data_IF_308856171616
#
_entry.id   IF_308856171616
#
_cell.length_a   1.000
_cell.length_b   1.000
_cell.length_c   1.000
_cell.angle_alpha   90.00
_cell.angle_beta   90.00
_cell.angle_gamma   90.00
#
_symmetry.space_group_name_H-M   'P 1'
#
loop_
_entity.id
_entity.type
_entity.pdbx_description
1 polymer ?
#
# COMPACT_ATOMS: atom_id res chain seq x y z
N UNK A 1 2.75 36.92 43.02
CA UNK A 1 4.06 37.70 42.11
C UNK A 1 3.77 37.00 41.29
N UNK A 2 3.36 37.78 39.94
CA UNK A 2 2.91 37.67 38.53
C UNK A 2 4.47 37.25 37.97
N UNK A 3 4.52 36.28 36.73
CA UNK A 3 5.30 36.47 36.40
C UNK A 3 5.35 37.22 35.04
N UNK A 4 6.88 37.71 34.59
CA UNK A 4 6.85 38.78 33.68
C UNK A 4 6.59 38.11 32.12
N UNK A 5 5.60 38.85 31.36
CA UNK A 5 5.54 38.13 29.91
C UNK A 5 6.88 37.73 29.26
N UNK A 6 7.35 38.73 29.70
CA UNK A 6 9.47 38.21 29.20
C UNK A 6 10.15 36.75 30.04
N UNK A 7 9.66 36.65 30.85
CA UNK A 7 10.03 34.94 31.45
C UNK A 7 9.01 34.16 30.91
N UNK A 8 7.99 34.18 30.82
CA UNK A 8 6.75 33.25 30.13
C UNK A 8 7.60 32.99 28.74
N UNK A 9 7.61 34.12 27.72
CA UNK A 9 8.30 33.97 25.98
C UNK A 9 9.88 33.30 26.57
N UNK A 10 10.58 33.59 27.50
CA UNK A 10 12.07 32.78 27.34
C UNK A 10 12.25 31.47 27.69
N UNK A 11 10.85 30.88 28.79
CA UNK A 11 10.43 29.95 28.97
C UNK A 11 10.07 28.64 27.88
N UNK A 12 8.93 29.50 27.40
CA UNK A 12 8.30 28.80 25.77
C UNK A 12 9.25 28.25 24.96
N UNK A 13 10.41 29.43 24.55
CA UNK A 13 10.96 29.40 22.99
C UNK A 13 12.35 28.40 23.78
N UNK A 14 12.61 27.35 25.01
CA UNK A 14 13.01 26.81 25.49
C UNK A 14 12.71 25.73 25.32
N UNK A 15 10.83 25.78 25.45
CA UNK A 15 10.14 24.09 24.91
C UNK A 15 10.27 24.32 23.57
N UNK A 16 10.47 24.98 22.72
CA UNK A 16 9.91 24.92 21.42
C UNK A 16 10.99 24.28 20.70
N UNK A 17 12.31 24.60 21.33
CA UNK A 17 13.67 23.98 20.68
C UNK A 17 13.55 22.14 21.09
N UNK A 18 12.47 21.84 21.10
CA UNK A 18 12.34 20.35 21.79
C UNK A 18 11.41 19.86 20.58
N UNK A 19 10.67 20.74 19.57
CA UNK A 19 9.88 20.18 18.62
C UNK A 19 10.43 20.53 17.59
N UNK A 20 11.02 19.68 17.22
CA UNK A 20 11.95 19.81 15.68
C UNK A 20 10.76 19.01 14.59
N UNK A 21 10.14 20.28 14.15
CA UNK A 21 9.17 19.03 13.18
C UNK A 21 10.44 18.76 11.90
N UNK A 22 10.77 17.78 12.12
CA UNK A 22 11.46 17.24 10.94
C UNK A 22 10.33 16.89 9.88
N UNK A 23 10.92 17.43 8.54
CA UNK A 23 10.15 16.93 7.30
C UNK A 23 10.19 15.80 6.87
N UNK A 24 8.99 14.78 6.71
CA UNK A 24 8.65 13.56 6.89
C UNK A 24 10.13 12.68 6.05
N UNK A 25 10.75 13.62 5.15
CA UNK A 25 11.60 12.89 4.52
C UNK A 25 12.71 12.72 4.89
N UNK A 26 12.99 12.98 6.16
CA UNK A 26 14.25 13.56 7.11
C UNK A 26 14.72 11.87 7.11
N UNK A 27 13.55 11.28 7.81
CA UNK A 27 13.68 9.98 8.54
C UNK A 27 14.58 8.58 7.51
N UNK A 28 13.90 8.69 6.07
CA UNK A 28 14.36 7.59 5.21
C UNK A 28 15.48 8.18 4.38
N UNK A 29 16.02 9.51 4.69
CA UNK A 29 17.47 9.73 4.51
C UNK A 29 19.07 8.80 4.92
N UNK A 30 18.49 8.37 6.02
CA UNK A 30 19.95 7.80 6.81
C UNK A 30 20.24 6.28 6.95
N UNK A 31 19.73 5.55 5.39
CA UNK A 31 19.95 4.28 5.08
C UNK A 31 19.69 4.25 3.47
N UNK A 32 21.16 4.20 2.78
CA UNK A 32 21.17 4.02 1.78
C UNK A 32 20.76 4.21 0.61
N UNK A 33 20.72 4.16 -0.58
CA UNK A 33 20.36 4.67 -1.96
C UNK A 33 19.43 3.93 -2.14
N UNK A 34 17.93 3.54 -1.27
CA UNK A 34 16.69 3.09 -1.47
C UNK A 34 15.80 5.03 -1.34
N UNK A 35 15.65 5.33 -2.01
CA UNK A 35 14.48 6.21 -1.62
C UNK A 35 13.46 6.03 -1.17
N UNK A 36 13.38 6.23 0.07
CA UNK A 36 11.84 5.63 1.17
C UNK A 36 10.87 6.15 0.68
N UNK A 37 9.29 5.84 0.48
CA UNK A 37 8.25 6.16 0.13
C UNK A 37 7.58 5.54 1.56
N UNK A 38 6.78 6.96 1.94
CA UNK A 38 6.15 6.63 2.98
C UNK A 38 4.98 5.70 2.58
N UNK A 39 4.57 5.04 3.86
CA UNK A 39 3.61 3.89 3.50
C UNK A 39 2.35 5.01 2.95
N UNK A 40 1.77 5.81 3.40
CA UNK A 40 1.01 6.77 2.58
C UNK A 40 1.11 6.92 1.41
N UNK A 41 1.93 7.24 0.94
CA UNK A 41 2.43 7.71 -0.08
C UNK A 41 2.28 6.59 -1.57
N UNK A 42 2.72 5.41 -1.03
CA UNK A 42 2.18 4.05 -1.44
C UNK A 42 1.03 3.94 -1.48
N UNK A 43 0.65 3.56 -3.20
CA UNK A 43 -0.84 3.25 -4.16
C UNK A 43 -0.87 1.65 -3.76
N UNK A 44 -2.16 1.15 -3.04
CA UNK A 44 -2.19 -0.42 -2.66
C UNK A 44 -2.97 -0.88 -4.24
N UNK A 45 -2.51 -1.92 -4.16
CA UNK A 45 -3.85 -2.31 -6.17
C UNK A 45 -3.61 -4.33 -5.48
N UNK A 46 -4.96 -4.41 -5.89
CA UNK A 46 -5.73 -5.75 -5.79
C UNK A 46 -5.96 -6.48 -7.11
N UNK A 47 -5.28 -7.52 -7.53
CA UNK A 47 -5.60 -7.98 -8.83
C UNK A 47 -6.88 -9.21 -9.32
N UNK A 48 -7.56 -9.03 -10.02
CA UNK A 48 -8.65 -10.15 -10.40
C UNK A 48 -8.45 -10.84 -11.48
N UNK A 49 -8.30 -12.15 -11.23
CA UNK A 49 -7.47 -13.31 -12.50
C UNK A 49 -6.47 -13.26 -12.09
N UNK A 50 -5.46 -14.65 -11.11
CA UNK A 50 -4.64 -14.85 -10.58
C UNK A 50 -4.31 -16.38 -10.83
N UNK A 51 -5.04 -16.84 -12.38
CA UNK A 51 -4.80 -18.16 -13.00
C UNK A 51 -3.03 -18.00 -13.89
N UNK A 52 -3.68 -17.83 -15.07
CA UNK A 52 -2.02 -17.44 -15.81
C UNK A 52 -1.40 -16.36 -15.29
N UNK A 53 -2.17 -15.58 -16.81
CA UNK A 53 -1.34 -13.80 -16.97
C UNK A 53 -1.49 -13.03 -15.52
N UNK A 54 -2.06 -13.00 -14.83
CA UNK A 54 -2.13 -12.40 -13.45
C UNK A 54 -1.08 -12.09 -12.13
N UNK A 55 -0.85 -13.71 -12.49
CA UNK A 55 0.65 -14.71 -12.11
C UNK A 55 1.84 -14.52 -12.69
N UNK A 56 2.00 -14.15 -13.77
CA UNK A 56 3.19 -13.71 -14.48
C UNK A 56 4.13 -12.45 -14.17
N UNK A 57 4.94 -12.97 -14.26
CA UNK A 57 6.37 -11.52 -13.60
C UNK A 57 6.30 -10.53 -13.76
N UNK A 58 5.48 -10.23 -14.79
CA UNK A 58 5.15 -8.77 -14.91
C UNK A 58 3.74 -8.06 -14.05
N UNK A 59 2.88 -8.57 -13.81
CA UNK A 59 1.82 -8.12 -13.28
C UNK A 59 1.40 -8.87 -11.64
N UNK A 60 2.42 -9.76 -11.21
CA UNK A 60 2.43 -10.00 -9.98
C UNK A 60 3.63 -9.44 -9.09
N UNK A 61 3.75 -8.16 -9.16
CA UNK A 61 4.51 -7.35 -8.49
C UNK A 61 3.97 -6.63 -7.41
N UNK A 62 5.08 -6.39 -6.36
CA UNK A 62 4.86 -5.36 -5.22
C UNK A 62 6.35 -4.53 -5.37
N UNK A 63 6.11 -2.98 -5.56
CA UNK A 63 7.32 -2.36 -5.00
C UNK A 63 7.17 -1.22 -4.47
N UNK A 64 8.07 -0.07 -4.11
CA UNK A 64 7.85 0.70 -3.26
C UNK A 64 6.99 1.86 -3.75
N UNK A 65 6.36 2.07 -4.67
CA UNK A 65 5.47 2.75 -4.90
C UNK A 65 3.56 1.90 -5.21
N UNK A 66 3.58 1.00 -5.81
CA UNK A 66 2.46 0.19 -5.58
C UNK A 66 2.55 -1.07 -5.36
N UNK A 67 1.58 -0.69 -3.90
CA UNK A 67 2.19 -2.73 -3.06
C UNK A 67 0.91 -3.21 -3.45
N UNK A 68 1.36 -4.72 -3.87
CA UNK A 68 0.24 -5.52 -3.58
C UNK A 68 -0.40 -6.08 -2.70
N UNK A 69 -1.90 -5.84 -2.30
CA UNK A 69 -2.49 -5.98 -1.02
C UNK A 69 -3.42 -7.27 -1.04
N UNK A 70 -3.98 -7.40 -2.10
CA UNK A 70 -4.96 -8.24 -2.30
C UNK A 70 -5.12 -9.39 -3.69
N UNK A 71 -6.05 -10.20 -4.16
CA UNK A 71 -6.12 -10.93 -4.81
C UNK A 71 -7.62 -11.61 -5.28
N UNK A 72 -7.94 -11.99 -6.24
CA UNK A 72 -9.54 -12.36 -6.57
C UNK A 72 -9.10 -13.17 -7.65
N UNK A 73 -9.82 -14.31 -7.47
CA UNK A 73 -9.94 -15.57 -8.16
C UNK A 73 -11.48 -16.29 -8.14
N UNK A 74 -12.05 -17.02 -9.02
CA UNK A 74 -13.13 -17.58 -8.84
C UNK A 74 -12.53 -18.96 -8.44
N UNK A 75 -11.08 -19.94 -8.62
CA UNK A 75 -10.92 -20.70 -8.88
C UNK A 75 -9.72 -20.71 -7.54
N UNK A 76 -10.33 -21.01 -6.35
CA UNK A 76 -9.40 -21.79 -4.83
C UNK A 76 -7.84 -22.27 -5.63
N UNK A 77 -7.59 -22.95 -5.93
CA UNK A 77 -6.21 -23.49 -6.33
C UNK A 77 -5.29 -22.01 -6.47
N UNK A 78 -6.13 -21.36 -7.66
CA UNK A 78 -5.71 -19.83 -8.15
C UNK A 78 -5.19 -19.25 -6.72
N UNK A 79 -6.08 -18.85 -6.34
CA UNK A 79 -6.04 -18.18 -4.90
C UNK A 79 -5.04 -19.02 -4.13
N UNK A 80 -5.03 -19.96 -4.04
CA UNK A 80 -4.20 -20.97 -2.68
C UNK A 80 -2.35 -20.84 -3.16
N UNK A 81 -2.41 -20.44 -4.74
CA UNK A 81 -1.17 -20.52 -5.09
C UNK A 81 -0.78 -18.96 -4.67
N UNK A 82 -1.71 -18.56 -5.36
CA UNK A 82 -1.66 -16.44 -5.46
C UNK A 82 -1.12 -15.82 -3.80
N UNK A 83 -1.06 -16.76 -2.83
CA UNK A 83 -1.25 -16.48 -1.90
C UNK A 83 -0.08 -17.17 -0.71
N UNK A 84 0.26 -18.37 -1.06
CA UNK A 84 1.38 -19.20 -1.12
C UNK A 84 2.51 -17.68 -1.58
N UNK A 85 2.61 -17.43 -3.08
CA UNK A 85 3.66 -17.01 -3.71
C UNK A 85 3.66 -15.49 -3.36
N UNK A 86 2.48 -14.87 -2.80
CA UNK A 86 2.50 -13.38 -1.94
C UNK A 86 3.25 -13.70 -0.81
N UNK A 87 3.56 -14.44 0.10
CA UNK A 87 4.34 -14.77 1.21
C UNK A 87 5.48 -15.01 0.79
N UNK A 88 6.25 -15.95 -0.35
CA UNK A 88 7.09 -16.49 -0.35
C UNK A 88 8.00 -15.27 -1.24
N UNK A 89 7.46 -14.19 -2.01
CA UNK A 89 8.05 -12.95 -2.54
C UNK A 89 8.21 -11.59 -1.92
N UNK A 90 6.89 -11.38 -1.53
CA UNK A 90 6.64 -9.88 -0.66
C UNK A 90 6.86 -10.27 0.59
N UNK A 91 6.98 -11.18 1.20
CA UNK A 91 6.67 -11.40 2.71
C UNK A 91 5.68 -11.14 3.66
N UNK A 92 4.52 -10.40 2.99
CA UNK A 92 3.03 -10.14 3.25
C UNK A 92 2.05 -10.92 2.45
N UNK A 93 0.73 -11.42 3.59
CA UNK A 93 -0.38 -11.91 3.71
C UNK A 93 -0.82 -11.11 2.92
N UNK A 94 -1.67 -11.60 1.44
CA UNK A 94 -2.51 -11.10 0.81
C UNK A 94 -3.97 -11.02 1.37
N UNK A 95 -5.02 -10.40 1.29
CA UNK A 95 -6.12 -10.73 1.45
C UNK A 95 -6.46 -11.47 -0.09
N UNK A 96 -7.39 -12.12 0.40
CA UNK A 96 -8.29 -13.42 -0.58
C UNK A 96 -9.65 -12.86 -1.41
N UNK A 97 -10.19 -12.63 -2.17
CA UNK A 97 -11.73 -12.71 -2.19
C UNK A 97 -11.69 -13.79 -3.68
N UNK A 98 -12.83 -14.19 -3.29
CA UNK A 98 -13.72 -14.98 -4.58
C UNK A 98 -14.72 -14.33 -5.51
N UNK A 99 -15.51 -13.21 -5.18
CA UNK A 99 -16.16 -12.43 -5.33
C UNK A 99 -15.05 -10.88 -6.15
N UNK A 100 -15.22 -10.48 -7.77
CA UNK A 100 -14.57 -9.28 -7.60
C UNK A 100 -14.86 -8.25 -7.43
N UNK A 101 -16.06 -7.75 -7.10
CA UNK A 101 -16.93 -6.99 -6.76
C UNK A 101 -16.31 -6.77 -5.32
N UNK A 102 -16.36 -7.85 -4.04
CA UNK A 102 -15.75 -7.51 -3.00
C UNK A 102 -14.35 -7.18 -3.14
N UNK A 103 -13.01 -7.38 -4.06
CA UNK A 103 -12.26 -6.58 -4.24
C UNK A 103 -12.46 -5.21 -4.18
N UNK A 104 -13.61 -5.02 -5.30
CA UNK A 104 -13.01 -3.28 -5.66
C UNK A 104 -14.01 -2.11 -5.03
N UNK A 105 -14.70 -3.12 -3.95
CA UNK A 105 -15.08 -1.78 -2.94
C UNK A 105 -14.23 -2.20 -1.66
N UNK A 106 -13.43 -2.55 -1.37
CA UNK A 106 -11.96 -2.30 -0.59
C UNK A 106 -11.69 -1.19 -0.60
N UNK A 107 -11.89 -0.55 0.47
CA UNK A 107 -11.83 0.49 0.89
C UNK A 107 -10.01 1.06 0.76
N UNK A 108 -9.32 -0.71 0.98
CA UNK A 108 -8.38 -0.68 0.93
C UNK A 108 -6.98 -0.55 -0.12
N UNK A 109 -7.93 -0.69 -1.12
CA UNK A 109 -7.56 -0.67 -2.86
C UNK A 109 -7.50 0.24 -3.52
N UNK A 110 -6.20 0.83 -3.85
CA UNK A 110 -6.26 2.09 -4.90
C UNK A 110 -6.61 1.93 -5.85
N UNK A 111 -6.12 0.17 -6.74
CA UNK A 111 -5.91 0.64 -8.22
C UNK A 111 -6.52 -1.04 -8.34
N UNK A 112 -6.70 -1.15 -9.42
CA UNK A 112 -7.67 -2.73 -9.36
C UNK A 112 -7.10 -3.14 -10.70
N UNK A 113 -6.37 -4.19 -10.93
CA UNK A 113 -5.73 -4.84 -12.34
C UNK A 113 -6.74 -5.71 -12.61
N UNK A 114 -7.44 -5.86 -13.53
CA UNK A 114 -8.07 -6.99 -14.35
C UNK A 114 -7.35 -7.72 -15.22
N UNK A 115 -6.66 -8.84 -14.91
CA UNK A 115 -5.90 -9.99 -15.49
C UNK A 115 -7.11 -11.11 -15.90
N UNK A 116 -8.20 -10.96 -15.83
CA UNK A 116 -9.18 -12.36 -16.51
C UNK A 116 -9.28 -12.21 -17.93
N UNK A 117 -9.70 -13.28 -18.42
CA UNK A 117 -10.13 -12.88 -20.07
C UNK A 117 -11.30 -11.97 -20.36
N UNK A 118 -10.41 -11.37 -21.39
CA UNK A 118 -11.21 -10.00 -22.00
C UNK A 118 -12.74 -9.70 -22.24
N UNK A 119 -13.33 -10.53 -22.08
CA UNK A 119 -14.76 -10.71 -22.34
C UNK A 119 -15.14 -10.34 -20.68
N UNK A 120 -14.66 -10.56 -20.29
CA UNK A 120 -15.22 -10.18 -18.41
C UNK A 120 -14.50 -8.40 -18.04
N UNK A 121 -13.27 -8.18 -19.01
CA UNK A 121 -13.23 -6.56 -18.45
C UNK A 121 -13.70 -5.54 -18.92
N UNK A 122 -15.12 -5.54 -20.05
CA UNK A 122 -16.24 -4.65 -20.15
C UNK A 122 -16.98 -3.99 -18.55
N UNK A 123 -17.69 -5.33 -18.25
CA UNK A 123 -18.25 -5.67 -17.28
C UNK A 123 -17.50 -5.25 -15.95
N UNK A 124 -16.12 -5.77 -15.27
CA UNK A 124 -15.35 -5.15 -14.00
C UNK A 124 -14.98 -3.64 -14.45
N UNK A 125 -14.22 -3.65 -15.27
CA UNK A 125 -14.56 -2.10 -15.56
C UNK A 125 -14.82 -0.63 -15.09
N UNK A 126 -16.32 -1.30 -15.47
CA UNK A 126 -17.55 0.01 -15.47
C UNK A 126 -18.36 -0.05 -13.88
N UNK A 127 -18.17 -1.31 -13.07
CA UNK A 127 -18.81 -0.83 -11.87
C UNK A 127 -17.86 -0.34 -10.66
#
# INVERSE_FOLDING_TARGET
>A
MGESRRSFLKKSAAGLALFTILPRNVFGAMGGDKKYVAPSDQLTRGIIGVGGIGMSGLHFVSDERCRLVSVCDVDRNHLDNALKKGVEKFGTKLQAYTDWRDLVHDANVDIVHIATPSHWHGIMAVE
#
